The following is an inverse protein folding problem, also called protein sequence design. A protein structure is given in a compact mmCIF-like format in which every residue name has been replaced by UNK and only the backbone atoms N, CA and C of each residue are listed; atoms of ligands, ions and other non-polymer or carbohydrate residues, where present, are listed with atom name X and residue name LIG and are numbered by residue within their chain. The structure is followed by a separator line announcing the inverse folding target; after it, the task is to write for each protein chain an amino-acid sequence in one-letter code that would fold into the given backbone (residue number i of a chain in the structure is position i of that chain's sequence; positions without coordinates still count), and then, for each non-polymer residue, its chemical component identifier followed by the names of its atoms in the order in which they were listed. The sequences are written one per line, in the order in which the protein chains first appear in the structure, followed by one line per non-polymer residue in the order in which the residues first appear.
data_IF_299745293335
#
_entry.id   IF_299745293335
#
_cell.length_a   1.000
_cell.length_b   1.000
_cell.length_c   1.000
_cell.angle_alpha   90.00
_cell.angle_beta   90.00
_cell.angle_gamma   90.00
#
_symmetry.space_group_name_H-M   'P 1'
#
loop_
_entity.id
_entity.type
_entity.pdbx_description
1 polymer ?
#
# COMPACT_ATOMS: atom_id res chain seq x y z
N UNK A 1 -36.12 -73.67 -0.94
CA UNK A 1 -35.34 -72.68 -2.13
C UNK A 1 -35.59 -71.54 -2.24
N UNK A 2 -35.36 -70.32 -1.75
CA UNK A 2 -35.90 -69.18 -1.74
C UNK A 2 -34.96 -68.47 -2.75
N UNK A 3 -35.34 -67.87 -4.05
CA UNK A 3 -34.43 -67.27 -4.28
C UNK A 3 -34.45 -65.97 -4.16
N UNK A 4 -33.82 -64.92 -3.70
CA UNK A 4 -33.76 -63.54 -3.23
C UNK A 4 -33.14 -62.86 -4.60
N UNK A 5 -34.03 -62.36 -5.16
CA UNK A 5 -34.29 -60.78 -6.48
C UNK A 5 -33.49 -59.68 -5.79
N UNK A 6 -32.31 -59.56 -6.29
CA UNK A 6 -31.73 -57.97 -5.47
C UNK A 6 -32.27 -57.44 -6.77
N UNK A 7 -32.99 -56.30 -5.92
CA UNK A 7 -33.35 -55.22 -7.38
C UNK A 7 -31.97 -54.21 -7.29
N UNK A 8 -30.97 -54.17 -7.92
CA UNK A 8 -30.13 -53.16 -8.73
C UNK A 8 -30.74 -52.14 -8.53
N UNK A 9 -29.94 -51.09 -7.48
CA UNK A 9 -30.36 -49.48 -8.15
C UNK A 9 -29.30 -48.91 -8.99
N UNK A 10 -30.15 -49.12 -10.09
CA UNK A 10 -29.29 -48.25 -11.18
C UNK A 10 -29.10 -46.82 -10.88
N UNK A 11 -27.98 -46.14 -10.33
CA UNK A 11 -27.41 -44.79 -10.46
C UNK A 11 -27.49 -44.16 -11.36
N UNK A 12 -28.16 -43.37 -11.71
CA UNK A 12 -28.31 -42.52 -13.17
C UNK A 12 -26.62 -41.54 -12.92
N UNK A 13 -25.81 -42.04 -13.31
CA UNK A 13 -25.10 -41.06 -13.51
C UNK A 13 -25.33 -39.63 -14.48
N UNK A 14 -26.47 -38.54 -14.12
CA UNK A 14 -26.33 -37.31 -14.68
C UNK A 14 -25.20 -36.47 -15.45
N UNK A 15 -24.69 -36.57 -16.29
CA UNK A 15 -23.84 -35.82 -16.77
C UNK A 15 -24.20 -34.48 -17.10
N UNK A 16 -23.53 -33.07 -17.05
CA UNK A 16 -23.48 -32.35 -17.18
C UNK A 16 -24.04 -31.93 -18.90
N UNK A 17 -24.71 -31.21 -18.87
CA UNK A 17 -24.72 -30.70 -20.62
C UNK A 17 -23.99 -29.57 -21.25
N UNK A 18 -23.43 -29.50 -22.25
CA UNK A 18 -23.03 -28.65 -22.52
C UNK A 18 -23.60 -27.52 -22.43
N UNK A 19 -24.96 -27.22 -22.94
CA UNK A 19 -26.10 -25.96 -22.99
C UNK A 19 -25.43 -25.29 -21.32
N UNK A 20 -25.94 -26.31 -20.21
CA UNK A 20 -25.48 -26.16 -18.57
C UNK A 20 -24.71 -25.53 -18.04
N UNK A 21 -23.60 -26.20 -18.75
CA UNK A 21 -22.06 -25.38 -18.68
C UNK A 21 -22.18 -23.77 -19.43
N UNK A 22 -22.47 -23.91 -20.68
CA UNK A 22 -22.58 -22.54 -21.28
C UNK A 22 -23.32 -21.36 -20.50
N UNK A 23 -24.75 -22.07 -19.61
CA UNK A 23 -25.43 -21.18 -19.29
C UNK A 23 -24.64 -20.57 -17.92
N UNK A 24 -24.02 -21.75 -17.16
CA UNK A 24 -23.26 -20.88 -15.96
C UNK A 24 -22.00 -20.49 -16.05
N UNK A 25 -21.37 -20.53 -17.11
CA UNK A 25 -20.12 -19.63 -17.58
C UNK A 25 -20.54 -18.13 -17.81
N UNK A 26 -21.75 -17.87 -18.55
CA UNK A 26 -22.69 -16.49 -19.17
C UNK A 26 -23.22 -16.04 -17.85
N UNK A 27 -23.34 -16.49 -16.47
CA UNK A 27 -23.84 -16.33 -15.45
C UNK A 27 -23.02 -15.68 -14.61
N UNK A 28 -21.58 -16.66 -14.23
CA UNK A 28 -20.88 -16.52 -13.47
C UNK A 28 -19.67 -14.60 -14.27
N UNK A 29 -19.56 -14.91 -15.84
CA UNK A 29 -19.50 -14.03 -16.44
C UNK A 29 -19.99 -12.48 -16.16
N UNK A 30 -21.48 -12.50 -15.91
CA UNK A 30 -21.99 -11.31 -15.24
C UNK A 30 -22.02 -10.46 -14.39
N UNK A 31 -21.95 -11.95 -13.50
CA UNK A 31 -21.62 -11.41 -11.63
C UNK A 31 -20.00 -10.91 -11.83
N UNK A 32 -19.17 -11.31 -12.35
CA UNK A 32 -17.78 -10.97 -12.57
C UNK A 32 -17.62 -9.70 -12.68
N UNK A 33 -18.62 -8.75 -13.67
CA UNK A 33 -18.29 -7.28 -14.70
C UNK A 33 -18.68 -6.80 -13.52
N UNK A 34 -19.94 -7.15 -12.20
CA UNK A 34 -20.27 -6.18 -11.28
C UNK A 34 -19.38 -5.98 -9.90
N UNK A 35 -18.73 -7.45 -9.91
CA UNK A 35 -17.91 -7.18 -8.16
C UNK A 35 -16.82 -6.64 -8.46
N UNK A 36 -15.95 -7.75 -9.93
CA UNK A 36 -14.41 -6.69 -10.10
C UNK A 36 -14.07 -5.04 -9.98
N UNK A 37 -15.20 -4.27 -10.22
CA UNK A 37 -14.21 -2.92 -10.39
C UNK A 37 -14.69 -2.51 -8.96
N UNK A 38 -16.09 -3.18 -7.93
CA UNK A 38 -15.91 -2.79 -6.59
C UNK A 38 -14.92 -3.42 -6.03
N UNK A 39 -14.14 -4.00 -6.01
CA UNK A 39 -12.77 -4.86 -5.42
C UNK A 39 -11.40 -3.83 -5.45
N UNK A 40 -11.52 -3.59 -6.96
CA UNK A 40 -10.30 -2.39 -6.99
C UNK A 40 -10.06 -1.63 -6.08
N UNK A 41 -11.37 -0.49 -6.31
CA UNK A 41 -11.80 0.72 -5.79
C UNK A 41 -11.38 0.51 -4.39
N UNK A 42 -11.62 -0.50 -3.38
CA UNK A 42 -11.44 -0.90 -2.32
C UNK A 42 -9.99 -1.17 -1.94
N UNK A 43 -9.07 -1.45 -2.98
CA UNK A 43 -7.57 -1.72 -2.58
C UNK A 43 -6.91 -0.58 -2.57
N UNK A 44 -7.08 0.63 -3.97
CA UNK A 44 -6.55 1.34 -3.77
C UNK A 44 -7.22 2.88 -2.88
N UNK A 45 -8.01 2.46 -2.26
CA UNK A 45 -8.49 3.11 -0.95
C UNK A 45 -7.42 2.81 0.64
N UNK A 46 -7.31 1.16 0.17
CA UNK A 46 -6.53 0.77 1.52
C UNK A 46 -5.08 1.16 1.59
N UNK A 47 -4.51 1.68 0.14
CA UNK A 47 -3.38 2.08 0.20
C UNK A 47 -3.21 3.41 0.30
N UNK A 48 -3.80 4.47 0.28
CA UNK A 48 -3.90 5.21 0.06
C UNK A 48 -4.27 5.83 1.49
N UNK A 49 -4.78 4.88 2.32
CA UNK A 49 -4.91 5.08 4.14
C UNK A 49 -3.67 4.48 4.39
N UNK A 50 -2.96 3.35 3.96
CA UNK A 50 -1.65 2.99 4.43
C UNK A 50 -0.66 3.58 4.26
N UNK A 51 -0.37 4.98 3.41
CA UNK A 51 0.44 5.87 2.90
C UNK A 51 -0.26 7.15 3.83
N UNK A 52 -1.05 7.27 4.20
CA UNK A 52 -1.06 8.02 5.01
C UNK A 52 -0.59 7.86 6.38
N UNK A 53 -0.75 6.44 7.11
CA UNK A 53 0.13 5.85 8.23
C UNK A 53 1.70 6.04 8.53
N UNK A 54 1.91 5.59 7.14
CA UNK A 54 3.46 5.63 7.09
C UNK A 54 3.77 7.11 7.12
N UNK A 55 3.29 8.06 6.16
CA UNK A 55 3.82 9.59 6.22
C UNK A 55 3.95 9.59 7.54
N UNK A 56 2.68 9.44 9.00
CA UNK A 56 2.79 9.65 10.08
C UNK A 56 3.83 9.23 10.66
N UNK A 57 4.26 7.35 10.34
CA UNK A 57 5.29 6.88 11.15
C UNK A 57 6.85 7.78 11.14
N UNK A 58 7.01 8.29 9.87
CA UNK A 58 7.75 9.33 9.16
C UNK A 58 7.90 10.27 9.75
N UNK A 59 7.16 11.17 9.76
CA UNK A 59 7.01 12.38 10.89
C UNK A 59 7.57 12.19 12.48
N UNK A 60 6.70 11.29 12.83
CA UNK A 60 7.43 10.75 14.31
C UNK A 60 8.69 10.20 14.90
N UNK A 61 9.78 9.50 13.22
CA UNK A 61 10.91 9.38 13.37
C UNK A 61 11.90 11.17 13.13
N UNK A 62 10.99 11.97 12.29
CA UNK A 62 11.86 13.25 11.83
C UNK A 62 11.86 13.79 13.34
N UNK A 63 10.79 13.86 14.30
CA UNK A 63 10.41 14.46 15.64
C UNK A 63 11.39 13.84 16.58
N UNK A 64 11.61 12.71 16.48
CA UNK A 64 12.51 11.96 17.25
C UNK A 64 14.09 12.22 17.11
N UNK A 65 14.38 12.58 15.74
CA UNK A 65 15.95 12.80 15.63
C UNK A 65 15.99 14.17 15.73
N UNK A 66 14.78 15.53 14.82
CA UNK A 66 15.18 16.46 15.91
C UNK A 66 15.38 16.91 17.24
N UNK A 67 14.75 16.05 18.15
CA UNK A 67 14.63 15.88 19.31
C UNK A 67 16.28 15.81 19.77
N UNK A 68 16.83 14.68 19.28
CA UNK A 68 18.20 14.01 19.91
C UNK A 68 19.03 14.93 19.21
N UNK A 69 19.10 15.45 18.07
CA UNK A 69 19.88 16.25 17.39
C UNK A 69 19.34 17.56 17.08
N UNK A 70 18.62 18.13 17.61
CA UNK A 70 18.59 20.00 17.53
C UNK A 70 18.11 20.23 15.55
N UNK A 71 17.80 19.43 15.28
CA UNK A 71 17.44 19.73 13.45
C UNK A 71 16.88 18.44 12.84
N UNK A 72 16.32 18.86 11.66
CA UNK A 72 16.41 17.85 10.61
C UNK A 72 17.27 17.36 9.54
N UNK A 73 16.75 16.17 9.12
CA UNK A 73 17.77 16.34 8.08
C UNK A 73 17.25 17.12 7.41
N UNK A 74 18.45 17.16 6.12
CA UNK A 74 18.21 18.37 5.01
C UNK A 74 17.70 17.32 3.87
N UNK A 75 17.06 18.25 2.64
CA UNK A 75 16.51 17.14 1.72
C UNK A 75 17.51 16.06 0.60
N UNK A 76 19.23 16.59 1.37
CA UNK A 76 20.27 15.69 0.51
C UNK A 76 20.46 14.61 1.37
N UNK A 77 20.47 14.79 2.57
CA UNK A 77 20.33 13.64 3.24
C UNK A 77 19.25 12.81 3.35
N UNK A 78 17.98 13.15 3.13
CA UNK A 78 17.03 12.77 2.87
C UNK A 78 16.60 11.74 4.23
N UNK A 79 15.63 10.84 3.39
CA UNK A 79 14.50 9.89 4.78
C UNK A 79 15.99 8.75 4.92
N UNK A 80 16.48 8.50 4.22
CA UNK A 80 17.99 7.43 4.53
C UNK A 80 18.84 7.86 5.81
N UNK A 81 19.05 9.52 6.17
CA UNK A 81 19.43 10.03 7.46
C UNK A 81 18.56 9.42 8.74
N UNK A 82 17.32 8.58 8.83
CA UNK A 82 16.35 8.01 9.79
C UNK A 82 16.86 6.29 9.83
N UNK A 83 17.76 5.58 9.00
CA UNK A 83 17.97 4.61 9.17
C UNK A 83 19.63 4.63 9.14
N UNK A 84 20.23 5.25 8.85
CA UNK A 84 21.65 5.70 8.80
C UNK A 84 22.30 7.06 9.39
N UNK A 85 23.07 6.94 10.59
CA UNK A 85 24.14 8.55 10.73
C UNK A 85 24.66 9.12 9.70
N UNK A 86 24.41 10.35 8.81
CA UNK A 86 24.43 10.60 7.39
C UNK A 86 26.02 11.57 7.50
N UNK A 87 26.81 11.32 6.61
CA UNK A 87 27.70 11.77 6.36
C UNK A 87 28.32 12.92 5.89
N UNK A 88 26.94 13.46 5.21
CA UNK A 88 26.87 14.94 4.39
C UNK A 88 26.24 15.98 5.16
N UNK A 89 26.64 17.00 4.62
CA UNK A 89 25.53 18.15 5.38
C UNK A 89 26.18 18.54 7.05
N UNK A 90 24.85 18.73 7.48
CA UNK A 90 25.37 19.05 9.03
C UNK A 90 24.99 17.34 9.59
N UNK A 91 26.12 16.88 10.20
CA UNK A 91 26.22 15.39 10.65
C UNK A 91 25.63 15.79 12.06
N UNK A 92 24.61 14.78 12.54
CA UNK A 92 24.61 14.86 14.11
C UNK A 92 25.20 14.41 15.05
N UNK A 93 25.77 14.69 15.99
CA UNK A 93 26.90 14.80 17.25
C UNK A 93 25.78 13.68 17.80
N UNK A 94 24.42 13.41 18.03
CA UNK A 94 24.08 12.64 18.80
C UNK A 94 23.21 11.66 18.32
N UNK A 95 23.38 11.15 17.57
CA UNK A 95 23.21 10.19 16.48
C UNK A 95 22.08 8.56 17.30
N UNK A 96 21.35 8.68 17.34
CA UNK A 96 20.44 7.04 17.98
C UNK A 96 21.04 5.97 17.44
N UNK A 97 22.32 4.65 18.21
CA UNK A 97 22.08 3.85 17.70
C UNK A 97 20.91 2.78 17.36
N UNK A 98 21.60 2.63 15.93
CA UNK A 98 19.62 1.44 14.84
C UNK A 98 19.35 2.19 14.30
N UNK A 99 19.35 3.70 14.38
CA UNK A 99 18.37 5.21 13.91
C UNK A 99 16.75 5.15 14.37
N UNK A 100 16.36 5.58 13.77
CA UNK A 100 15.01 6.05 13.83
C UNK A 100 13.87 5.31 13.24
N UNK A 101 14.11 4.80 12.56
CA UNK A 101 13.78 3.47 11.25
C UNK A 101 14.53 2.89 10.80
N UNK A 102 13.73 1.24 10.56
CA UNK A 102 14.75 0.29 10.35
C UNK A 102 15.07 0.49 8.98
N UNK A 103 14.25 0.80 8.01
CA UNK A 103 14.31 1.04 6.48
C UNK A 103 13.81 1.76 6.54
N UNK A 104 14.26 2.70 5.28
CA UNK A 104 13.77 3.59 4.84
C UNK A 104 12.57 3.16 3.87
N UNK A 105 11.01 3.36 4.27
CA UNK A 105 9.70 2.82 3.65
C UNK A 105 9.67 3.60 2.22
N UNK A 106 9.02 2.59 1.39
CA UNK A 106 8.33 2.97 0.08
C UNK A 106 6.82 2.80 0.14
N UNK A 107 6.22 3.74 -0.87
CA UNK A 107 4.73 3.70 -1.03
C UNK A 107 3.99 2.41 -1.23
N UNK A 108 2.56 2.18 -1.22
CA UNK A 108 2.29 0.69 -1.39
C UNK A 108 2.18 0.56 -2.96
N UNK A 109 2.77 1.34 -3.66
CA UNK A 109 2.71 0.94 -4.75
C UNK A 109 4.02 0.67 -5.36
N UNK A 110 5.27 1.06 -4.76
CA UNK A 110 6.83 0.74 -4.18
C UNK A 110 7.33 2.12 -4.88
N UNK A 111 6.77 3.07 -5.01
CA UNK A 111 7.29 4.56 -5.39
C UNK A 111 8.33 4.56 -3.93
N UNK A 112 9.19 5.94 -3.98
CA UNK A 112 10.08 6.45 -2.91
C UNK A 112 9.37 7.43 -2.46
N UNK A 113 9.21 7.90 -1.67
CA UNK A 113 8.28 9.15 -0.67
C UNK A 113 9.19 10.12 -1.62
N UNK A 114 8.83 11.01 -1.50
CA UNK A 114 9.75 12.47 -1.85
C UNK A 114 9.50 13.65 -0.31
N UNK A 115 11.09 13.72 0.09
CA UNK A 115 10.89 14.23 1.05
C UNK A 115 12.19 15.79 0.84
N UNK A 116 11.61 16.94 1.28
CA UNK A 116 12.00 18.42 1.07
C UNK A 116 12.03 18.93 2.22
N UNK A 117 12.97 19.08 3.08
CA UNK A 117 14.02 19.89 4.12
C UNK A 117 14.89 21.35 3.94
N UNK A 118 14.87 22.39 4.68
CA UNK A 118 13.84 22.75 4.41
C UNK A 118 12.24 22.82 3.36
N UNK A 119 10.72 22.80 3.81
CA UNK A 119 9.80 22.52 3.33
C UNK A 119 9.68 24.38 2.91
N UNK A 120 8.63 24.38 1.81
CA UNK A 120 8.19 26.44 1.60
C UNK A 120 7.55 26.69 2.46
N UNK A 121 6.56 25.90 3.01
CA UNK A 121 5.91 26.87 4.70
C UNK A 121 5.72 25.98 5.70
N UNK A 122 6.94 25.16 6.07
CA UNK A 122 6.90 23.90 6.64
C UNK A 122 8.36 23.91 7.30
N UNK A 123 8.58 23.37 8.31
CA UNK A 123 10.17 22.71 8.56
C UNK A 123 10.59 21.70 7.79
N UNK A 124 9.55 20.78 6.90
CA UNK A 124 9.69 19.46 6.22
C UNK A 124 8.32 19.22 5.44
N UNK A 125 8.54 18.97 4.27
CA UNK A 125 7.47 18.31 3.33
C UNK A 125 7.65 16.50 2.81
N UNK A 126 6.23 15.76 3.27
CA UNK A 126 6.50 14.40 2.42
C UNK A 126 5.63 14.10 1.91
N UNK A 127 5.69 13.67 0.45
CA UNK A 127 4.56 13.33 -0.59
C UNK A 127 4.96 11.98 -1.12
N UNK A 128 3.78 11.15 -1.46
CA UNK A 128 3.73 9.99 -2.00
C UNK A 128 3.21 10.65 -3.54
N UNK A 129 3.62 10.53 -4.75
CA UNK A 129 2.83 10.84 -5.98
C UNK A 129 1.79 9.68 -6.43
N UNK A 130 1.20 8.84 -5.51
CA UNK A 130 0.25 7.93 -5.87
C UNK A 130 1.04 6.69 -6.53
N UNK A 131 -0.19 6.11 -7.21
CA UNK A 131 -0.33 4.86 -8.36
C UNK A 131 0.89 5.55 -9.89
N UNK A 132 0.39 6.31 -9.73
CA UNK A 132 1.23 6.98 -10.98
C UNK A 132 2.51 7.15 -10.75
N UNK A 133 3.10 7.65 -9.51
CA UNK A 133 3.98 7.79 -9.49
C UNK A 133 4.83 8.99 -10.24
N UNK A 134 3.82 10.13 -10.61
CA UNK A 134 3.74 11.54 -11.00
C UNK A 134 3.21 12.29 -9.96
N UNK A 135 3.97 13.97 -10.22
CA UNK A 135 3.63 14.96 -9.34
C UNK A 135 2.09 14.81 -9.79
N UNK A 136 0.74 15.31 -8.97
CA UNK A 136 -0.69 15.78 -9.66
C UNK A 136 -1.57 14.51 -9.36
N UNK A 137 -2.05 14.86 -10.68
CA UNK A 137 -3.36 13.68 -10.47
C UNK A 137 -4.32 13.58 -9.73
N UNK A 138 -5.47 12.84 -10.24
CA UNK A 138 -6.71 12.99 -9.53
C UNK A 138 -7.09 11.36 -8.65
N UNK A 139 -8.00 11.61 -7.42
CA UNK A 139 -9.04 10.36 -7.54
C UNK A 139 -7.61 9.69 -6.73
N UNK A 140 -7.15 8.18 -7.49
CA UNK A 140 -6.50 7.39 -7.13
C UNK A 140 -5.36 7.53 -7.26
N UNK A 141 -5.32 8.40 -9.04
CA UNK A 141 -3.35 9.04 -9.13
C UNK A 141 -3.18 10.25 -8.26
N UNK A 142 -3.77 10.82 -7.45
CA UNK A 142 -3.76 11.81 -6.90
C UNK A 142 -2.93 11.83 -5.66
N UNK A 143 -2.27 13.01 -5.48
CA UNK A 143 -0.24 13.06 -4.60
C UNK A 143 -1.52 12.81 -2.95
N UNK A 144 -0.65 12.29 -2.10
CA UNK A 144 -0.85 12.44 -0.65
C UNK A 144 0.42 12.75 0.01
N UNK A 145 -0.26 14.05 0.88
CA UNK A 145 0.92 15.01 1.12
C UNK A 145 1.08 15.14 2.66
N UNK A 146 1.98 14.93 3.40
CA UNK A 146 2.40 15.04 5.14
C UNK A 146 1.09 15.82 5.97
N UNK A 147 0.82 17.10 5.39
CA UNK A 147 -0.48 17.90 5.65
C UNK A 147 -2.13 17.84 5.37
N UNK A 148 -2.03 17.06 4.00
CA UNK A 148 -3.53 16.20 3.82
C UNK A 148 -4.16 15.56 5.13
N UNK A 149 -3.35 14.90 6.11
CA UNK A 149 -3.76 13.76 7.32
C UNK A 149 -4.21 14.56 8.96
N UNK A 150 -4.56 16.17 8.67
CA UNK A 150 -4.67 16.76 9.56
C UNK A 150 -6.36 16.48 9.66
#
# INVERSE_FOLDING_TARGET
MRASTGKGILRRNSGFTLLEIMVVIVILGLLAAIVVPKLIGRTEEAKRTQTRIQIKNVEQALQLFKLDNGFYPSTEQGLSALVRNPEIGRVPKNYRKGGYLDRVPTDPWGNAYVFVSPGVERDYEISSYGGDGVPGGEGEDGDIHSWDAQ
#
